data_IF_757805997235
#
_entry.id   IF_757805997235
#
_cell.length_a   1.000
_cell.length_b   1.000
_cell.length_c   1.000
_cell.angle_alpha   90.00
_cell.angle_beta   90.00
_cell.angle_gamma   90.00
#
_symmetry.space_group_name_H-M   'P 1'
#
loop_
_entity.id
_entity.type
_entity.pdbx_description
1 polymer ?
#
# COMPACT_ATOMS: atom_id res chain seq x y z
N UNK A 1 -9.69 -0.93 0.03
CA UNK A 1 -9.20 -1.65 1.34
C UNK A 1 -8.05 -1.80 0.89
N UNK A 2 -6.91 -2.63 1.83
CA UNK A 2 -5.98 -3.26 1.69
C UNK A 2 -5.95 -4.42 1.11
N UNK A 3 -7.05 -4.99 1.12
CA UNK A 3 -7.55 -6.37 0.71
C UNK A 3 -7.18 -6.36 -0.98
N UNK A 4 -8.40 -4.99 -1.66
CA UNK A 4 -8.06 -4.89 -2.90
C UNK A 4 -6.92 -4.24 -3.59
N UNK A 5 -6.04 -3.74 -2.94
CA UNK A 5 -5.24 -3.16 -3.37
C UNK A 5 -3.79 -4.32 -3.71
N UNK A 6 -4.21 -5.10 -2.41
CA UNK A 6 -2.86 -6.61 -2.83
C UNK A 6 -3.32 -7.60 -4.20
N UNK A 7 -4.98 -7.16 -3.90
CA UNK A 7 -5.78 -8.07 -5.45
C UNK A 7 -5.18 -8.00 -6.80
N UNK A 8 -5.21 -6.64 -6.49
CA UNK A 8 -4.71 -5.90 -7.78
C UNK A 8 -3.08 -6.44 -8.39
N UNK A 9 -2.67 -6.27 -7.71
CA UNK A 9 -1.09 -6.34 -7.31
C UNK A 9 -0.63 -7.60 -7.56
N UNK A 10 -1.44 -8.69 -7.30
CA UNK A 10 -1.31 -10.59 -7.31
C UNK A 10 -1.51 -10.71 -9.17
N UNK A 11 -2.41 -9.63 -9.19
CA UNK A 11 -3.15 -9.95 -11.49
C UNK A 11 -2.40 -9.35 -12.16
N UNK A 12 -1.07 -8.83 -11.52
CA UNK A 12 -0.58 -7.65 -12.83
C UNK A 12 0.93 -8.27 -12.80
N UNK A 13 1.17 -8.73 -11.79
CA UNK A 13 3.04 -8.76 -11.19
C UNK A 13 3.30 -10.77 -11.35
N UNK A 14 3.82 -11.47 -11.86
CA UNK A 14 4.66 -12.36 -11.88
C UNK A 14 5.43 -12.35 -10.83
N UNK A 15 5.59 -12.78 -9.51
CA UNK A 15 6.67 -12.33 -8.37
C UNK A 15 5.83 -11.59 -7.72
N UNK A 16 4.19 -11.04 -7.36
CA UNK A 16 4.12 -10.36 -6.44
C UNK A 16 4.30 -10.70 -5.14
N UNK A 17 4.58 -11.46 -4.83
CA UNK A 17 5.12 -11.96 -3.14
C UNK A 17 6.38 -10.44 -2.81
N UNK A 18 7.41 -10.96 -3.97
CA UNK A 18 8.61 -9.37 -3.80
C UNK A 18 7.95 -8.06 -3.79
N UNK A 19 6.63 -7.75 -4.32
CA UNK A 19 5.73 -6.01 -4.27
C UNK A 19 5.43 -6.10 -3.17
N UNK A 20 4.86 -7.59 -2.52
CA UNK A 20 4.21 -6.51 -1.19
C UNK A 20 4.28 -6.09 -0.09
N UNK A 21 5.59 -6.06 -0.03
CA UNK A 21 6.34 -4.96 0.84
C UNK A 21 6.01 -3.64 0.18
N UNK A 22 6.35 -3.33 -1.08
CA UNK A 22 6.58 -1.80 -1.21
C UNK A 22 4.80 -1.31 -1.46
N UNK A 23 4.17 -2.19 -1.99
CA UNK A 23 2.39 -1.64 -1.35
C UNK A 23 1.75 -2.18 0.15
N UNK A 24 2.62 -2.26 0.89
CA UNK A 24 1.98 -2.56 2.29
C UNK A 24 2.91 -0.60 2.75
N UNK A 25 3.91 -1.02 2.24
CA UNK A 25 4.61 0.59 2.26
C UNK A 25 3.86 1.81 1.96
N UNK A 26 3.72 1.54 0.47
CA UNK A 26 2.82 2.95 -0.30
C UNK A 26 1.82 3.16 0.29
N UNK A 27 0.70 1.81 0.80
CA UNK A 27 -0.69 2.41 1.26
C UNK A 27 -0.63 2.73 2.85
N UNK A 28 0.29 2.07 3.63
CA UNK A 28 0.85 2.82 4.63
C UNK A 28 1.11 4.75 4.71
N UNK A 29 1.91 4.89 3.76
CA UNK A 29 2.62 6.31 3.96
C UNK A 29 1.11 6.95 3.07
N UNK A 30 0.38 6.52 2.38
CA UNK A 30 -0.84 6.87 2.01
C UNK A 30 -2.11 7.55 2.79
N UNK A 31 -2.03 6.64 4.03
CA UNK A 31 -2.92 6.49 5.02
C UNK A 31 -2.27 7.70 6.20
N UNK A 32 -1.02 7.42 6.16
CA UNK A 32 0.05 8.97 7.20
C UNK A 32 -0.33 9.91 6.13
N UNK A 33 -0.34 10.18 4.76
CA UNK A 33 -0.66 11.74 3.69
C UNK A 33 -2.08 12.13 4.45
N UNK A 34 -2.76 11.67 4.65
CA UNK A 34 -4.28 11.52 4.97
C UNK A 34 -4.45 12.07 5.93
N UNK A 35 -3.65 11.36 6.93
CA UNK A 35 -3.45 12.06 8.42
C UNK A 35 -2.82 13.43 8.81
N UNK A 36 -3.63 14.53 8.45
CA UNK A 36 -2.88 15.55 8.97
C UNK A 36 -1.95 16.08 10.15
N UNK A 37 -0.79 15.73 9.23
CA UNK A 37 -0.07 16.16 10.95
C UNK A 37 -0.43 17.88 11.23
N UNK A 38 -1.56 17.82 12.59
CA UNK A 38 -1.51 18.47 13.41
C UNK A 38 -0.64 19.19 14.12
N UNK A 39 0.04 20.10 13.27
CA UNK A 39 1.11 20.55 14.07
C UNK A 39 0.86 21.39 15.87
N UNK A 40 1.29 20.66 16.77
CA UNK A 40 1.73 20.92 17.98
C UNK A 40 2.04 22.29 18.53
#
# INVERSE_FOLDING_TARGET
TLCEFLAKTSVIVTDWDINVPSVLFAYRTAEQATTKIESF
#
